data_IF_961542933834
#
_entry.id   IF_961542933834
#
_cell.length_a   1.000
_cell.length_b   1.000
_cell.length_c   1.000
_cell.angle_alpha   90.00
_cell.angle_beta   90.00
_cell.angle_gamma   90.00
#
_symmetry.space_group_name_H-M   'P 1'
#
loop_
_entity.id
_entity.type
_entity.pdbx_description
1 polymer ?
#
# COMPACT_ATOMS: atom_id res chain seq x y z
N UNK A 1 11.59 -2.25 -42.41
CA UNK A 1 10.81 -2.21 -40.68
C UNK A 1 11.75 -1.24 -40.29
N UNK A 2 11.51 0.36 -39.84
CA UNK A 2 12.50 1.55 -39.34
C UNK A 2 13.30 0.87 -37.89
N UNK A 3 14.67 0.38 -38.07
CA UNK A 3 15.12 0.11 -36.52
C UNK A 3 14.96 1.43 -36.13
N UNK A 4 14.04 1.86 -34.77
CA UNK A 4 13.97 2.75 -34.02
C UNK A 4 15.95 3.01 -33.19
N UNK A 5 15.96 4.08 -33.44
CA UNK A 5 17.45 4.43 -32.98
C UNK A 5 17.37 4.30 -31.78
N UNK A 6 18.64 3.27 -31.23
CA UNK A 6 18.58 3.37 -29.79
C UNK A 6 18.88 5.47 -29.16
N UNK A 7 18.08 5.21 -27.93
CA UNK A 7 17.90 6.78 -27.24
C UNK A 7 18.42 6.13 -26.12
N UNK A 8 19.86 6.58 -25.78
CA UNK A 8 20.50 6.77 -24.37
C UNK A 8 19.36 7.23 -23.73
N UNK A 9 18.70 6.70 -22.23
CA UNK A 9 17.68 7.33 -21.34
C UNK A 9 19.34 8.08 -20.10
N UNK A 10 20.38 7.38 -19.71
CA UNK A 10 20.47 8.21 -18.92
C UNK A 10 20.62 9.40 -18.08
N UNK A 11 20.43 10.50 -18.61
CA UNK A 11 20.31 11.77 -17.83
C UNK A 11 18.49 11.46 -17.48
N UNK A 12 17.51 10.99 -17.99
CA UNK A 12 16.18 10.83 -17.12
C UNK A 12 16.38 10.05 -16.40
N UNK A 13 17.16 8.82 -16.37
CA UNK A 13 17.27 7.85 -15.44
C UNK A 13 17.61 8.86 -13.79
N UNK A 14 18.89 9.24 -14.29
CA UNK A 14 19.64 10.46 -13.29
C UNK A 14 18.67 11.14 -12.76
N UNK A 15 17.96 11.79 -13.19
CA UNK A 15 17.43 12.92 -12.96
C UNK A 15 16.17 12.05 -12.09
N UNK A 16 15.06 11.23 -12.38
CA UNK A 16 14.43 10.68 -11.46
C UNK A 16 14.87 10.03 -10.17
N UNK A 17 16.59 9.65 -10.40
CA UNK A 17 16.87 9.17 -9.36
C UNK A 17 17.20 10.20 -8.14
N UNK A 18 17.61 11.38 -8.52
CA UNK A 18 17.83 12.61 -7.29
C UNK A 18 16.51 12.95 -7.25
N UNK A 19 15.37 13.12 -7.99
CA UNK A 19 14.12 13.26 -7.34
C UNK A 19 13.78 12.22 -6.14
N UNK A 20 13.67 10.96 -7.15
CA UNK A 20 13.33 9.89 -5.75
C UNK A 20 14.45 9.53 -4.33
N UNK A 21 15.42 10.18 -4.68
CA UNK A 21 16.57 10.29 -3.46
C UNK A 21 15.98 11.22 -2.35
N UNK A 22 15.87 12.31 -3.09
CA UNK A 22 15.80 13.34 -2.01
C UNK A 22 14.45 13.55 -1.46
N UNK A 23 13.28 13.39 -2.13
CA UNK A 23 12.06 12.83 -1.82
C UNK A 23 11.95 11.94 -0.53
N UNK A 24 12.56 10.79 -0.77
CA UNK A 24 12.59 9.34 -0.07
C UNK A 24 13.37 10.09 1.66
N UNK A 25 14.57 10.95 1.23
CA UNK A 25 15.46 11.30 2.67
C UNK A 25 14.23 12.60 3.37
N UNK A 26 13.52 13.46 2.71
CA UNK A 26 12.90 14.47 2.98
C UNK A 26 11.44 13.42 4.30
N UNK A 27 11.05 12.76 3.21
CA UNK A 27 9.86 11.86 3.65
C UNK A 27 10.68 11.17 5.06
N UNK A 28 11.33 10.74 4.99
CA UNK A 28 12.07 9.63 5.95
C UNK A 28 12.17 10.79 7.33
N UNK A 29 12.53 11.73 6.95
CA UNK A 29 12.83 12.97 8.32
C UNK A 29 11.04 13.77 8.57
N UNK A 30 10.52 13.00 8.13
CA UNK A 30 9.25 13.62 8.74
C UNK A 30 9.08 12.69 9.90
N UNK A 31 9.12 11.37 9.83
CA UNK A 31 9.11 10.28 11.10
C UNK A 31 9.21 11.13 12.31
N UNK A 32 10.76 11.20 12.29
CA UNK A 32 11.05 11.90 13.92
C UNK A 32 10.14 13.47 13.79
N UNK A 33 9.83 13.81 13.33
CA UNK A 33 9.28 15.13 13.32
C UNK A 33 7.72 14.67 13.74
N UNK A 34 7.29 14.19 13.29
CA UNK A 34 5.88 13.61 13.58
C UNK A 34 5.86 12.99 14.76
N UNK A 35 6.62 12.26 15.30
CA UNK A 35 7.04 11.53 17.00
C UNK A 35 6.59 13.12 17.42
N UNK A 36 6.72 14.44 17.23
CA UNK A 36 6.63 15.03 18.26
C UNK A 36 5.25 15.28 18.82
N UNK A 37 4.07 15.22 17.54
CA UNK A 37 3.07 15.09 18.30
C UNK A 37 2.41 14.13 18.92
N UNK A 38 3.27 13.20 19.72
CA UNK A 38 3.08 12.16 20.91
C UNK A 38 3.08 13.21 22.01
N UNK A 39 4.17 13.82 22.40
CA UNK A 39 4.75 14.42 23.48
C UNK A 39 3.51 16.05 23.23
N UNK A 40 2.71 16.49 22.02
CA UNK A 40 1.74 17.65 21.93
C UNK A 40 0.43 16.95 22.60
N UNK A 41 0.24 15.63 22.36
CA UNK A 41 -1.26 15.05 23.38
C UNK A 41 -0.83 14.44 23.70
N UNK A 42 -0.07 13.65 25.12
CA UNK A 42 0.28 13.15 25.75
C UNK A 42 0.07 14.07 27.37
N UNK A 43 -0.45 13.44 28.74
CA UNK A 43 -0.57 14.25 29.56
C UNK A 43 0.15 15.52 30.33
N UNK A 44 -0.15 16.99 30.37
CA UNK A 44 0.33 18.30 30.42
C UNK A 44 0.72 19.00 28.65
N UNK A 45 0.41 17.92 27.84
CA UNK A 45 0.66 18.57 26.39
C UNK A 45 -0.45 19.60 25.83
N UNK A 46 -0.07 20.59 24.97
CA UNK A 46 -1.08 21.31 25.02
C UNK A 46 -2.50 20.62 23.88
N UNK A 47 -2.57 19.83 23.36
CA UNK A 47 -3.53 19.06 22.77
C UNK A 47 -4.60 17.96 23.65
N UNK A 48 -3.86 18.09 24.40
CA UNK A 48 -4.04 16.87 25.77
C UNK A 48 -5.46 16.70 25.54
N UNK A 49 -5.77 15.17 25.83
CA UNK A 49 -6.93 14.39 26.23
C UNK A 49 -7.06 13.42 26.95
N UNK A 50 -8.46 13.05 27.83
CA UNK A 50 -8.20 12.10 28.42
C UNK A 50 -8.32 10.76 27.65
N UNK A 51 -7.54 9.71 27.44
CA UNK A 51 -7.94 8.29 26.66
C UNK A 51 -6.90 8.44 25.38
N UNK A 52 -5.96 9.60 25.41
CA UNK A 52 -5.13 9.87 24.37
C UNK A 52 -3.79 8.58 24.85
N UNK A 53 -3.68 7.79 24.14
CA UNK A 53 -2.73 6.57 24.38
C UNK A 53 -3.11 5.24 22.70
N UNK A 54 -2.28 3.95 23.37
CA UNK A 54 -2.23 2.74 22.36
C UNK A 54 -4.13 2.46 22.31
N UNK A 55 -4.53 2.46 21.25
CA UNK A 55 -6.25 1.80 21.27
C UNK A 55 -6.95 3.09 21.15
N UNK A 56 -6.30 4.20 21.12
CA UNK A 56 -6.74 5.45 20.74
C UNK A 56 -6.84 5.63 19.42
N UNK A 57 -7.56 6.49 18.50
CA UNK A 57 -7.55 6.51 17.06
C UNK A 57 -6.41 7.61 16.34
N UNK A 58 -6.36 8.60 17.28
CA UNK A 58 -5.34 9.63 16.93
C UNK A 58 -3.95 8.90 17.40
N UNK A 59 -3.56 8.36 18.55
CA UNK A 59 -2.50 7.55 18.57
C UNK A 59 -2.46 6.66 17.03
N UNK A 60 -3.51 5.56 16.61
CA UNK A 60 -2.76 4.99 15.88
C UNK A 60 -2.80 5.36 14.70
N UNK A 61 -3.26 6.36 14.43
CA UNK A 61 -3.18 7.72 13.03
C UNK A 61 -1.61 8.16 12.95
N UNK A 62 -1.39 8.87 14.25
CA UNK A 62 -0.01 9.55 14.33
C UNK A 62 1.21 8.24 13.84
N UNK A 63 1.34 6.80 14.85
CA UNK A 63 1.57 6.05 14.44
C UNK A 63 1.87 5.29 13.25
N UNK A 64 0.34 5.49 12.23
CA UNK A 64 0.31 4.71 11.25
C UNK A 64 1.19 6.08 9.84
N UNK A 65 0.77 7.23 10.62
CA UNK A 65 1.32 7.97 9.78
C UNK A 65 3.28 8.14 9.17
N UNK A 66 3.78 8.03 10.61
CA UNK A 66 5.07 7.47 10.74
C UNK A 66 5.76 6.24 9.96
N UNK A 67 5.05 4.93 10.03
CA UNK A 67 5.23 3.58 9.45
C UNK A 67 4.68 4.10 7.79
N UNK A 68 3.65 5.07 7.25
CA UNK A 68 3.91 5.51 6.25
C UNK A 68 5.11 5.99 5.81
N UNK A 69 5.28 7.24 5.96
CA UNK A 69 6.71 8.06 5.80
C UNK A 69 7.77 6.97 5.92
N UNK A 70 8.56 5.91 6.49
CA UNK A 70 9.26 5.00 7.01
C UNK A 70 9.13 4.15 5.63
N UNK A 71 8.28 3.63 5.21
CA UNK A 71 7.81 2.62 4.03
C UNK A 71 8.16 3.40 2.62
N UNK A 72 7.75 4.22 2.95
CA UNK A 72 7.45 5.50 1.36
C UNK A 72 9.24 5.32 1.39
N UNK A 73 10.15 6.12 2.44
CA UNK A 73 11.20 6.45 2.08
C UNK A 73 12.20 5.04 2.08
N UNK A 74 11.96 3.94 2.64
CA UNK A 74 12.30 2.66 2.18
C UNK A 74 12.41 1.71 1.05
N UNK A 75 11.44 2.64 -0.02
CA UNK A 75 11.08 2.25 -1.28
C UNK A 75 11.94 3.17 -2.26
N UNK A 76 11.75 4.67 -1.76
CA UNK A 76 12.52 5.85 -2.42
C UNK A 76 13.84 5.79 -2.72
N UNK A 77 14.42 5.52 -1.72
CA UNK A 77 15.80 5.86 -1.52
C UNK A 77 16.79 4.83 -2.01
N UNK A 78 16.69 3.63 -1.86
CA UNK A 78 16.86 2.26 -2.44
C UNK A 78 16.86 3.09 -4.49
N UNK A 79 15.07 2.90 -4.40
CA UNK A 79 14.97 2.97 -6.33
C UNK A 79 16.09 4.68 -6.43
N UNK A 80 15.99 5.48 -5.59
CA UNK A 80 16.95 6.61 -6.24
C UNK A 80 18.45 6.40 -6.29
N UNK A 81 19.11 5.57 -5.29
CA UNK A 81 20.29 5.08 -5.20
C UNK A 81 20.45 4.17 -6.76
N UNK A 82 19.30 3.35 -6.61
CA UNK A 82 19.75 2.13 -8.22
C UNK A 82 19.69 2.97 -9.44
N UNK A 83 18.75 4.04 -9.54
CA UNK A 83 18.35 5.00 -10.73
C UNK A 83 19.89 5.89 -11.13
N UNK A 84 21.01 6.15 -9.78
CA UNK A 84 21.58 7.16 -9.82
C UNK A 84 22.84 5.93 -10.25
N UNK A 85 23.04 5.55 -10.09
CA UNK A 85 24.31 3.65 -10.19
C UNK A 85 23.77 3.48 -11.38
N UNK A 86 22.57 3.23 -12.37
CA UNK A 86 21.81 2.86 -13.18
C UNK A 86 21.92 1.21 -13.44
N UNK A 87 21.41 0.87 -12.00
CA UNK A 87 21.62 -0.69 -11.75
C UNK A 87 20.48 -1.21 -12.60
N UNK A 88 20.70 -2.85 -12.83
CA UNK A 88 19.56 -3.59 -13.10
C UNK A 88 18.24 -3.36 -12.66
N UNK A 89 18.27 -3.87 -11.64
CA UNK A 89 17.40 -4.16 -10.45
C UNK A 89 16.43 -3.22 -10.34
N UNK A 90 16.58 -2.11 -11.13
CA UNK A 90 15.97 -0.56 -10.85
C UNK A 90 14.37 -1.04 -11.50
N UNK A 91 14.45 -1.63 -12.53
CA UNK A 91 13.91 -1.41 -13.47
C UNK A 91 12.40 -2.79 -13.06
N UNK A 92 13.08 -3.67 -12.65
CA UNK A 92 11.76 -4.27 -12.20
C UNK A 92 10.92 -4.09 -10.84
N UNK A 93 12.19 -3.76 -9.83
CA UNK A 93 11.54 -3.23 -8.80
C UNK A 93 10.61 -1.82 -9.31
N UNK A 94 10.74 -1.05 -10.37
CA UNK A 94 9.87 -0.28 -10.18
C UNK A 94 8.81 0.26 -10.82
N UNK A 95 8.87 -0.94 -11.81
CA UNK A 95 7.48 -1.38 -12.98
C UNK A 95 6.81 -2.33 -11.07
N UNK A 96 7.40 -3.13 -10.73
CA UNK A 96 6.58 -3.51 -9.19
C UNK A 96 5.85 -2.56 -8.33
N UNK A 97 6.71 -1.62 -7.94
CA UNK A 97 5.91 -0.19 -7.08
C UNK A 97 5.08 0.25 -7.86
N UNK A 98 5.13 0.45 -9.45
CA UNK A 98 3.75 1.09 -10.05
C UNK A 98 3.07 0.07 -9.75
N UNK A 99 3.46 -1.06 -10.60
CA UNK A 99 1.44 -2.05 -10.10
C UNK A 99 1.18 -1.79 -9.03
N UNK A 100 1.76 -2.00 -7.63
CA UNK A 100 1.49 -2.26 -6.59
C UNK A 100 1.04 -0.72 -6.35
N UNK A 101 1.41 0.79 -6.66
CA UNK A 101 0.62 1.77 -6.61
C UNK A 101 -0.45 1.67 -7.28
N UNK A 102 -0.84 1.15 -8.33
CA UNK A 102 -2.18 1.13 -9.17
C UNK A 102 -2.89 0.59 -8.39
N UNK A 103 -3.00 -1.04 -7.54
CA UNK A 103 -3.73 -1.95 -6.70
C UNK A 103 -3.93 -1.09 -5.54
N UNK A 104 -3.13 -0.35 -5.04
CA UNK A 104 -3.91 0.13 -3.70
C UNK A 104 -4.06 2.13 -3.34
N UNK A 105 -3.52 2.15 -4.31
CA UNK A 105 -3.83 3.56 -4.41
C UNK A 105 -5.05 3.88 -5.61
N UNK A 106 -5.47 3.47 -6.76
CA UNK A 106 -6.61 3.55 -7.20
C UNK A 106 -7.99 3.37 -6.39
N UNK A 107 -8.15 2.50 -5.42
CA UNK A 107 -9.62 2.76 -4.63
C UNK A 107 -9.39 3.86 -3.65
N UNK A 108 -8.17 4.75 -3.39
CA UNK A 108 -8.01 5.90 -2.92
C UNK A 108 -9.15 7.15 -3.50
N UNK A 109 -9.25 6.84 -5.22
CA UNK A 109 -9.89 8.41 -5.44
C UNK A 109 -11.17 8.07 -5.35
N UNK A 110 -12.03 6.72 -4.74
CA UNK A 110 -13.42 6.49 -4.42
C UNK A 110 -13.49 7.11 -3.56
N UNK A 111 -12.23 6.84 -2.53
CA UNK A 111 -12.99 7.70 -0.87
C UNK A 111 -12.79 9.06 -0.99
N UNK A 112 -11.70 9.58 -1.36
CA UNK A 112 -11.20 11.00 -1.53
C UNK A 112 -12.51 11.50 -2.48
N UNK A 113 -13.04 10.54 -3.39
CA UNK A 113 -14.37 11.44 -4.26
C UNK A 113 -15.07 11.25 -3.27
N UNK A 114 -16.14 10.48 -2.17
CA UNK A 114 -16.97 10.16 -1.39
C UNK A 114 -17.22 11.34 -0.64
N UNK A 115 -15.74 11.76 0.16
CA UNK A 115 -15.13 12.82 1.08
C UNK A 115 -15.23 14.29 0.40
N UNK A 116 -14.88 14.52 -0.83
CA UNK A 116 -15.34 15.88 -1.49
C UNK A 116 -16.25 15.75 -1.86
N UNK A 117 -17.58 15.16 -2.42
CA UNK A 117 -18.54 15.18 -2.56
C UNK A 117 -19.49 15.25 -0.82
N UNK A 118 -19.15 14.69 0.52
CA UNK A 118 -19.49 14.86 1.62
C UNK A 118 -19.18 16.36 2.28
N UNK A 119 -18.53 17.10 1.67
CA UNK A 119 -18.16 18.15 2.25
C UNK A 119 -18.56 19.58 2.00
N UNK A 120 -19.66 19.74 3.47
CA UNK A 120 -20.16 21.41 2.68
C UNK A 120 -19.58 22.50 2.07
N UNK A 121 -18.14 22.35 2.49
CA UNK A 121 -17.69 23.90 2.19
C UNK A 121 -16.98 24.02 1.37
N UNK A 122 -16.72 22.95 0.29
CA UNK A 122 -15.85 22.65 -0.81
C UNK A 122 -16.74 23.43 -2.31
N UNK A 123 -15.94 24.32 -2.63
CA UNK A 123 -16.99 24.50 -4.59
C UNK A 123 -16.84 23.52 -5.04
N UNK A 124 -17.91 23.04 -6.17
CA UNK A 124 -17.74 22.24 -7.09
C UNK A 124 -16.66 22.43 -8.30
N UNK A 125 -15.94 23.74 -8.33
CA UNK A 125 -15.18 23.62 -9.39
C UNK A 125 -13.28 23.21 -8.63
N UNK A 126 -13.62 23.34 -7.12
CA UNK A 126 -12.37 22.70 -6.43
C UNK A 126 -12.15 21.43 -6.56
N UNK A 127 -13.62 21.15 -5.84
CA UNK A 127 -14.03 19.67 -6.29
C UNK A 127 -12.86 18.50 -7.38
N UNK A 128 -13.63 19.56 -8.24
CA UNK A 128 -13.49 18.71 -10.08
C UNK A 128 -12.25 18.94 -10.25
N UNK A 129 -11.33 20.18 -9.71
CA UNK A 129 -10.04 19.58 -9.93
C UNK A 129 -9.35 19.48 -9.25
N UNK A 130 -9.60 18.84 -7.73
CA UNK A 130 -8.98 17.63 -7.29
C UNK A 130 -9.32 16.59 -7.38
N UNK A 131 -10.08 15.88 -7.92
CA UNK A 131 -10.33 14.83 -8.65
C UNK A 131 -9.51 14.54 -10.10
N UNK A 132 -9.84 15.55 -10.77
CA UNK A 132 -9.06 15.42 -12.47
C UNK A 132 -7.07 15.14 -11.79
N UNK A 133 -6.96 15.94 -10.61
CA UNK A 133 -5.39 15.87 -10.50
C UNK A 133 -5.23 14.74 -9.86
N UNK A 134 -6.24 13.90 -8.72
CA UNK A 134 -6.11 12.35 -8.35
C UNK A 134 -6.12 11.29 -9.30
N UNK A 135 -7.00 11.39 -10.00
CA UNK A 135 -6.96 10.71 -11.66
C UNK A 135 -5.60 10.54 -12.61
N UNK A 136 -5.27 12.05 -12.58
CA UNK A 136 -3.85 11.90 -12.84
C UNK A 136 -2.56 11.36 -12.40
N UNK A 137 -2.55 11.69 -10.84
CA UNK A 137 -1.45 11.31 -10.32
C UNK A 137 -1.88 9.59 -9.68
N UNK A 138 -2.74 9.00 -9.55
CA UNK A 138 -2.97 7.70 -9.12
C UNK A 138 -3.35 6.76 -10.31
N UNK A 139 -3.45 7.54 -11.57
CA UNK A 139 -3.82 6.07 -12.63
C UNK A 139 -2.87 6.95 -13.75
N UNK A 140 -3.20 7.83 -14.58
CA UNK A 140 -2.42 8.29 -15.79
C UNK A 140 -0.51 8.08 -15.35
N UNK A 141 -0.24 9.16 -14.35
CA UNK A 141 1.12 8.82 -14.13
C UNK A 141 1.67 7.68 -13.49
N UNK A 142 1.40 6.60 -12.84
CA UNK A 142 1.79 5.28 -13.20
C UNK A 142 1.80 4.63 -14.15
N UNK A 143 0.79 5.15 -15.34
CA UNK A 143 0.72 3.75 -16.46
C UNK A 143 1.52 4.32 -17.16
N UNK A 144 1.91 5.70 -17.61
CA UNK A 144 3.09 6.24 -18.07
C UNK A 144 4.66 5.71 -17.75
N UNK A 145 4.87 5.76 -16.74
CA UNK A 145 6.04 5.05 -15.81
C UNK A 145 6.08 3.76 -16.08
N UNK A 146 5.17 3.33 -16.07
CA UNK A 146 4.91 2.06 -16.67
C UNK A 146 5.58 1.48 -17.89
N UNK A 147 4.85 1.92 -18.76
CA UNK A 147 5.08 2.04 -20.09
C UNK A 147 6.80 2.58 -20.56
N UNK A 148 7.29 4.01 -19.79
CA UNK A 148 8.37 3.96 -19.67
C UNK A 148 9.46 2.90 -19.55
N UNK A 149 9.03 2.73 -18.16
CA UNK A 149 10.26 1.24 -17.60
C UNK A 149 10.22 0.32 -18.45
N UNK A 150 9.08 -0.13 -19.57
CA UNK A 150 9.24 -0.98 -20.40
C UNK A 150 9.52 -1.13 -21.30
N UNK A 151 9.70 -0.16 -21.47
CA UNK A 151 10.61 0.59 -23.18
C UNK A 151 12.02 -0.11 -23.26
N UNK A 152 12.33 -0.31 -24.40
CA UNK A 152 13.31 -0.86 -24.92
C UNK A 152 14.58 -0.03 -24.48
N UNK A 153 14.32 1.27 -24.72
CA UNK A 153 15.73 2.13 -25.15
C UNK A 153 16.18 1.69 -22.81
N UNK A 154 14.83 1.98 -22.44
CA UNK A 154 15.71 1.77 -20.67
C UNK A 154 16.58 0.66 -20.34
N UNK A 155 15.96 -0.51 -20.96
CA UNK A 155 16.35 -2.19 -20.60
C UNK A 155 17.90 -1.60 -20.95
N UNK A 156 18.14 -1.30 -22.71
CA UNK A 156 19.78 -1.56 -23.17
C UNK A 156 19.95 -0.39 -22.23
N UNK A 157 19.81 0.51 -21.92
CA UNK A 157 20.89 1.72 -21.18
C UNK A 157 21.57 1.28 -20.20
N UNK A 158 20.17 0.45 -18.70
CA UNK A 158 20.27 -0.45 -18.05
C UNK A 158 21.55 -1.41 -18.38
N UNK A 159 21.76 -2.66 -19.59
CA UNK A 159 22.41 -3.46 -19.53
C UNK A 159 23.91 -2.99 -19.78
N UNK A 160 23.47 -1.55 -20.86
CA UNK A 160 25.57 -1.13 -21.46
C UNK A 160 25.79 -0.67 -20.13
N UNK A 161 25.23 -0.66 -18.94
CA UNK A 161 26.09 0.33 -17.73
C UNK A 161 26.23 -0.58 -16.72
N UNK A 162 25.22 -1.78 -16.33
CA UNK A 162 25.89 -2.71 -15.28
C UNK A 162 25.36 -4.62 -15.61
N UNK A 163 26.45 -4.43 -16.26
CA UNK A 163 26.90 -6.06 -16.37
C UNK A 163 26.54 -7.15 -15.77
N UNK A 164 26.30 -7.24 -14.38
CA UNK A 164 25.76 -8.18 -13.81
C UNK A 164 24.87 -8.33 -13.74
N UNK A 165 24.06 -9.38 -13.77
CA UNK A 165 22.54 -9.47 -13.55
C UNK A 165 21.82 -9.83 -12.08
N UNK A 166 20.97 -9.39 -11.98
CA UNK A 166 20.33 -9.22 -10.38
C UNK A 166 19.33 -10.77 -10.11
N UNK A 167 19.86 -10.76 -9.05
CA UNK A 167 18.37 -12.01 -8.69
C UNK A 167 17.06 -11.67 -9.25
N UNK A 168 16.68 -10.47 -8.62
CA UNK A 168 15.29 -10.01 -8.87
C UNK A 168 14.72 -10.12 -10.66
N UNK A 169 16.06 -9.45 -11.15
CA UNK A 169 15.14 -9.43 -12.70
C UNK A 169 15.01 -10.99 -13.07
N UNK A 170 15.45 -12.32 -12.26
CA UNK A 170 14.90 -13.47 -12.63
C UNK A 170 14.08 -14.08 -12.13
N UNK A 171 13.15 -12.92 -11.53
CA UNK A 171 11.65 -13.39 -10.86
C UNK A 171 10.63 -12.56 -12.48
N UNK A 172 9.59 -13.14 -12.61
CA UNK A 172 8.33 -12.70 -13.07
C UNK A 172 8.10 -11.59 -12.25
N UNK A 173 7.35 -9.71 -12.97
CA UNK A 173 7.08 -8.90 -12.06
C UNK A 173 5.59 -9.77 -11.88
N UNK A 174 4.74 -10.78 -11.98
CA UNK A 174 3.39 -10.42 -11.23
C UNK A 174 3.75 -11.17 -9.82
N UNK A 175 4.61 -12.21 -9.82
CA UNK A 175 5.25 -13.16 -8.49
C UNK A 175 6.13 -11.54 -7.93
N UNK A 176 6.52 -10.61 -8.09
CA UNK A 176 7.49 -9.44 -7.25
C UNK A 176 6.21 -8.63 -6.63
N UNK A 177 5.26 -8.62 -7.78
CA UNK A 177 3.98 -7.84 -7.13
C UNK A 177 3.08 -8.51 -6.13
N UNK A 178 2.75 -9.77 -6.06
CA UNK A 178 2.04 -10.33 -5.09
C UNK A 178 2.83 -10.58 -3.96
N UNK A 179 4.45 -10.36 -3.64
CA UNK A 179 5.00 -10.74 -2.98
C UNK A 179 5.01 -9.35 -1.96
N UNK A 180 5.66 -7.74 -2.78
CA UNK A 180 5.05 -6.67 -2.84
C UNK A 180 3.89 -6.57 -1.67
N UNK A 181 2.90 -6.70 -2.53
CA UNK A 181 1.57 -6.71 -1.64
C UNK A 181 1.38 -7.45 -0.27
N UNK A 182 1.98 -8.92 -0.46
CA UNK A 182 1.26 -9.14 0.71
C UNK A 182 2.11 -8.87 1.78
N UNK A 183 3.48 -7.83 1.67
CA UNK A 183 4.56 -7.81 2.19
C UNK A 183 3.51 -6.52 2.94
N UNK A 184 3.37 -5.58 1.71
CA UNK A 184 2.23 -3.69 2.24
C UNK A 184 1.04 -5.11 3.45
N UNK A 185 0.35 -5.88 3.41
CA UNK A 185 -0.71 -5.94 3.62
C UNK A 185 -0.49 -7.12 4.95
N UNK A 186 0.97 -7.51 5.14
CA UNK A 186 1.31 -7.56 6.51
C UNK A 186 1.09 -6.43 7.46
N UNK A 187 2.09 -4.97 7.02
CA UNK A 187 1.99 -4.20 7.41
C UNK A 187 0.65 -3.43 7.86
N UNK A 188 -0.33 -3.52 7.15
CA UNK A 188 -1.57 -2.71 7.57
C UNK A 188 -2.38 -3.98 8.41
N UNK A 189 -2.39 -5.21 8.37
CA UNK A 189 -2.66 -5.62 9.51
C UNK A 189 -2.02 -5.56 10.97
N UNK A 190 -0.54 -5.30 10.81
CA UNK A 190 0.12 -5.30 11.94
C UNK A 190 -0.30 -3.35 12.71
N UNK A 191 -1.14 -2.28 11.57
CA UNK A 191 -1.26 -1.20 12.08
C UNK A 191 -2.90 -1.30 13.02
N UNK A 192 -3.56 -2.27 12.36
CA UNK A 192 -4.88 -3.02 13.00
C UNK A 192 -4.73 -2.90 14.44
N UNK A 193 -3.46 -3.51 14.67
CA UNK A 193 -3.29 -3.90 16.10
C UNK A 193 -3.56 -2.37 17.02
N UNK A 194 -3.55 -1.75 16.61
CA UNK A 194 -3.39 -0.28 17.16
C UNK A 194 -4.93 0.27 17.44
N UNK A 195 -5.53 -0.59 16.46
CA UNK A 195 -6.89 0.03 16.35
C UNK A 195 -7.72 -1.15 16.75
N UNK A 196 -7.51 -2.21 18.39
CA UNK A 196 -8.38 -2.95 19.18
C UNK A 196 -8.29 -3.96 18.27
N UNK A 197 -6.97 -4.03 18.27
CA UNK A 197 -7.20 -5.34 16.93
C UNK A 197 -8.40 -5.43 15.96
N UNK A 198 -8.74 -4.94 15.31
CA UNK A 198 -9.82 -4.92 14.68
C UNK A 198 -9.91 -5.72 13.17
N UNK A 199 -10.56 -7.21 13.21
CA UNK A 199 -10.26 -7.95 12.23
C UNK A 199 -11.59 -8.72 11.73
N UNK A 200 -11.95 -8.45 10.45
CA UNK A 200 -13.33 -8.92 9.78
C UNK A 200 -13.14 -10.43 9.80
N UNK A 201 -14.22 -10.79 10.25
CA UNK A 201 -14.38 -12.47 9.90
C UNK A 201 -15.52 -12.24 9.83
N UNK A 202 -16.49 -12.98 8.20
CA UNK A 202 -17.61 -13.64 7.83
C UNK A 202 -18.63 -12.49 7.86
N UNK A 203 -18.76 -11.32 8.01
CA UNK A 203 -19.80 -10.45 8.28
C UNK A 203 -20.10 -9.91 9.68
N UNK A 204 -18.80 -10.50 10.85
CA UNK A 204 -18.86 -9.79 12.10
C UNK A 204 -17.34 -9.08 12.37
N UNK A 205 -17.13 -8.18 13.40
CA UNK A 205 -15.94 -7.72 13.51
C UNK A 205 -15.32 -8.50 14.74
N UNK A 206 -14.08 -8.81 14.84
CA UNK A 206 -13.54 -9.21 16.49
C UNK A 206 -12.21 -8.20 16.85
N UNK A 207 -12.90 -7.97 17.67
CA UNK A 207 -11.40 -7.04 18.51
C UNK A 207 -11.29 -7.62 19.43
N UNK A 208 -10.14 -6.97 20.33
CA UNK A 208 -9.49 -6.78 21.15
C UNK A 208 -8.31 -8.65 21.27
N UNK A 209 -8.58 -9.27 22.53
CA UNK A 209 -7.14 -10.12 22.34
C UNK A 209 -7.77 -11.30 21.14
N UNK A 210 -8.63 -11.35 20.75
CA UNK A 210 -9.68 -12.51 19.80
C UNK A 210 -8.83 -12.19 18.22
N UNK A 211 -9.64 -10.43 17.69
CA UNK A 211 -9.21 -10.07 16.98
C UNK A 211 -7.60 -10.16 16.65
N UNK A 212 -6.74 -9.73 17.85
CA UNK A 212 -5.12 -9.85 17.94
C UNK A 212 -4.66 -11.17 17.26
N UNK A 213 -5.45 -12.42 17.71
CA UNK A 213 -5.00 -13.59 17.37
C UNK A 213 -4.94 -13.87 16.11
N UNK A 214 -6.41 -13.28 15.58
CA UNK A 214 -6.60 -13.76 14.12
C UNK A 214 -5.84 -13.29 13.29
N UNK A 215 -5.38 -11.50 13.22
CA UNK A 215 -4.65 -10.78 12.88
C UNK A 215 -3.16 -11.13 12.46
N UNK A 216 -2.07 -12.08 14.04
CA UNK A 216 -1.38 -12.67 13.73
C UNK A 216 -1.04 -13.95 13.36
N UNK A 217 -2.26 -15.03 13.20
CA UNK A 217 -2.25 -15.93 12.28
C UNK A 217 -2.26 -15.37 10.65
N UNK A 218 -2.94 -14.01 10.74
CA UNK A 218 -2.96 -13.68 9.12
C UNK A 218 -2.00 -13.43 8.46
N UNK A 219 -1.34 -12.43 9.55
CA UNK A 219 0.40 -12.13 9.13
C UNK A 219 1.37 -13.40 8.76
N UNK A 220 1.35 -14.02 9.97
CA UNK A 220 1.92 -15.56 9.96
C UNK A 220 1.84 -15.89 8.42
N UNK A 221 0.75 -16.41 7.99
CA UNK A 221 0.09 -16.95 6.70
C UNK A 221 1.20 -15.81 5.89
N UNK A 222 0.54 -14.46 5.61
CA UNK A 222 1.02 -13.61 4.52
C UNK A 222 2.45 -13.74 4.67
N UNK A 223 3.48 -13.75 6.03
CA UNK A 223 4.79 -13.85 5.68
C UNK A 223 5.25 -15.17 4.68
N UNK A 224 4.92 -16.94 5.33
CA UNK A 224 4.57 -17.49 4.94
C UNK A 224 4.42 -17.49 2.81
N UNK A 225 3.45 -16.76 3.11
CA UNK A 225 2.96 -16.83 1.40
C UNK A 225 4.28 -15.88 0.58
N UNK A 226 4.96 -14.66 1.47
CA UNK A 226 5.64 -14.16 0.81
C UNK A 226 7.08 -15.11 0.39
N UNK A 227 7.48 -15.49 1.32
CA UNK A 227 8.85 -16.55 1.08
C UNK A 227 8.45 -17.82 0.09
N UNK A 228 7.09 -18.11 0.39
CA UNK A 228 6.90 -19.49 -0.61
C UNK A 228 6.64 -18.91 -2.26
N UNK A 229 6.06 -17.55 -2.11
CA UNK A 229 5.73 -17.09 -3.98
C UNK A 229 7.38 -16.56 -4.48
N UNK A 230 7.89 -15.79 -3.25
CA UNK A 230 9.76 -15.72 -4.08
C UNK A 230 10.42 -16.90 -4.25
N UNK A 231 9.98 -18.21 -3.55
CA UNK A 231 10.87 -19.72 -4.57
C UNK A 231 9.44 -20.34 -4.96
N UNK A 232 8.16 -19.39 -5.59
CA UNK A 232 7.72 -20.20 -6.81
C UNK A 232 7.52 -21.80 -6.26
N UNK A 233 6.96 -21.96 -5.27
CA UNK A 233 6.40 -23.26 -5.07
C UNK A 233 4.99 -23.27 -4.91
N UNK A 234 4.84 -24.53 -5.83
CA UNK A 234 3.59 -24.97 -5.53
C UNK A 234 2.19 -24.62 -4.90
N UNK A 235 2.26 -25.08 -3.69
CA UNK A 235 1.76 -25.39 -2.29
C UNK A 235 1.30 -23.35 -2.36
N UNK A 236 2.48 -22.39 -2.28
CA UNK A 236 2.14 -20.97 -2.02
C UNK A 236 1.08 -20.32 -2.99
N UNK A 237 0.97 -21.18 -3.94
CA UNK A 237 -0.06 -20.41 -4.97
C UNK A 237 -0.67 -20.71 -4.80
N UNK A 238 -1.66 -22.39 -4.37
CA UNK A 238 -2.73 -22.75 -3.83
C UNK A 238 -3.32 -22.05 -2.52
N UNK A 239 -2.06 -21.85 -1.74
CA UNK A 239 -2.22 -21.09 -0.69
C UNK A 239 -2.76 -19.14 -0.54
N UNK A 240 -2.27 -19.01 -1.70
CA UNK A 240 -1.93 -17.57 -1.92
C UNK A 240 -3.80 -17.62 -2.61
N UNK A 241 -4.54 -18.89 -3.56
CA UNK A 241 -5.73 -18.20 -4.49
C UNK A 241 -6.80 -18.59 -2.95
N UNK A 242 -6.57 -19.52 -1.77
CA UNK A 242 -7.41 -20.01 -1.03
C UNK A 242 -7.55 -18.95 0.20
N UNK A 243 -6.47 -18.98 0.79
CA UNK A 243 -6.35 -17.46 1.81
C UNK A 243 -6.59 -16.36 1.78
N UNK A 244 -5.76 -15.48 0.68
CA UNK A 244 -6.13 -14.47 -0.57
C UNK A 244 -7.93 -14.34 -0.86
N UNK A 245 -8.15 -15.22 -1.16
CA UNK A 245 -10.16 -15.42 -1.72
C UNK A 245 -10.84 -15.27 -0.30
N UNK A 246 -10.20 -16.05 0.36
CA UNK A 246 -11.46 -16.54 2.03
C UNK A 246 -11.23 -14.97 2.50
N UNK A 247 -9.93 -14.42 2.53
CA UNK A 247 -9.78 -13.31 3.58
C UNK A 247 -10.57 -11.88 2.50
N UNK A 248 -10.67 -11.96 1.21
CA UNK A 248 -11.49 -11.29 0.65
C UNK A 248 -12.58 -11.08 0.49
N UNK A 249 -13.13 -12.30 0.48
CA UNK A 249 -14.30 -12.73 1.03
C UNK A 249 -14.67 -12.01 2.23
N UNK A 250 -14.14 -12.55 3.30
CA UNK A 250 -14.60 -11.90 4.78
C UNK A 250 -14.78 -10.75 4.77
N UNK A 251 -13.64 -10.06 4.20
CA UNK A 251 -13.40 -8.80 4.52
C UNK A 251 -14.51 -8.20 3.79
N UNK A 252 -14.77 -7.83 2.33
CA UNK A 252 -15.83 -7.70 1.78
C UNK A 252 -17.46 -7.65 2.88
N UNK A 253 -17.56 -8.54 2.89
CA UNK A 253 -19.15 -9.11 3.63
C UNK A 253 -19.36 -8.04 4.83
N UNK A 254 -17.78 -8.70 5.65
CA UNK A 254 -18.36 -7.75 6.58
C UNK A 254 -18.05 -6.28 6.88
N UNK A 255 -17.44 -5.75 5.78
CA UNK A 255 -17.29 -4.52 5.78
C UNK A 255 -19.05 -3.93 5.12
N UNK A 256 -18.96 -4.43 3.53
CA UNK A 256 -20.51 -3.87 3.37
C UNK A 256 -21.81 -3.85 4.72
N UNK A 257 -21.52 -5.06 5.30
CA UNK A 257 -22.90 -5.56 6.14
C UNK A 257 -22.68 -4.30 7.48
N UNK A 258 -21.77 -3.65 7.66
CA UNK A 258 -21.42 -3.18 8.92
C UNK A 258 -21.51 -1.74 9.08
N UNK A 259 -22.46 -1.00 9.67
CA UNK A 259 -22.75 0.20 9.63
C UNK A 259 -21.17 1.23 10.29
N UNK A 260 -20.81 2.02 9.60
CA UNK A 260 -19.68 3.09 10.11
C UNK A 260 -20.08 3.05 11.61
N UNK A 261 -20.94 3.35 11.79
CA UNK A 261 -21.25 3.62 14.01
C UNK A 261 -20.98 2.42 14.25
N UNK A 262 -21.43 1.09 14.21
CA UNK A 262 -20.81 -0.22 14.76
C UNK A 262 -19.55 -0.40 14.47
N UNK A 263 -18.72 -0.15 13.52
CA UNK A 263 -17.53 -0.19 13.59
C UNK A 263 -16.67 0.99 14.48
N UNK A 264 -17.30 1.84 14.66
CA UNK A 264 -16.39 2.96 15.75
C UNK A 264 -16.64 2.57 17.39
N UNK A 265 -18.07 1.77 17.58
CA UNK A 265 -18.66 1.27 18.76
C UNK A 265 -17.37 0.04 19.14
N UNK A 266 -17.20 -0.59 18.05
CA UNK A 266 -16.49 -1.97 18.96
C UNK A 266 -14.32 -1.67 18.73
N UNK A 267 -14.20 0.01 18.58
CA UNK A 267 -12.74 0.48 18.79
C UNK A 267 -12.69 0.90 19.75
N UNK A 268 -13.57 1.25 20.49
CA UNK A 268 -13.87 1.89 22.20
C UNK A 268 -13.06 3.10 22.06
N UNK A 269 -13.32 3.54 21.08
CA UNK A 269 -12.28 5.31 21.00
C UNK A 269 -12.73 6.21 22.34
N UNK A 270 -12.31 7.29 22.99
CA UNK A 270 -12.52 7.47 23.87
C UNK A 270 -13.35 9.00 23.08
N UNK A 271 -14.23 9.33 24.28
CA UNK A 271 -15.65 10.14 23.18
C UNK A 271 -15.14 11.51 23.01
N UNK A 272 -14.37 12.02 23.41
CA UNK A 272 -13.52 13.48 22.08
C UNK A 272 -13.28 13.03 20.98
N UNK A 273 -12.80 11.46 20.42
CA UNK A 273 -12.64 10.84 19.33
C UNK A 273 -13.36 11.13 18.17
N UNK A 274 -14.52 9.92 19.27
CA UNK A 274 -15.88 9.51 18.81
C UNK A 274 -16.66 10.81 18.56
N UNK A 275 -16.54 12.16 18.89
CA UNK A 275 -17.03 13.50 18.46
C UNK A 275 -17.11 13.84 17.11
N UNK A 276 -15.57 13.80 16.74
CA UNK A 276 -15.39 14.15 15.32
C UNK A 276 -15.35 13.22 14.56
N UNK A 277 -15.49 12.08 14.40
CA UNK A 277 -15.74 10.60 13.89
C UNK A 277 -16.54 10.29 13.34
N UNK A 278 -17.74 10.53 14.40
CA UNK A 278 -19.25 10.91 13.91
C UNK A 278 -19.72 11.66 12.67
N UNK A 279 -18.94 12.76 12.73
CA UNK A 279 -19.21 13.65 11.41
C UNK A 279 -18.99 13.03 10.16
N UNK A 280 -18.03 12.54 9.79
CA UNK A 280 -17.58 11.83 8.60
C UNK A 280 -18.56 11.11 8.19
N UNK A 281 -19.26 11.48 6.33
CA UNK A 281 -20.15 10.74 5.93
C UNK A 281 -19.90 9.56 4.86
N UNK A 282 -18.85 8.67 5.98
CA UNK A 282 -18.93 7.71 5.85
C UNK A 282 -19.91 6.29 5.93
N UNK A 283 -19.71 5.17 5.33
CA UNK A 283 -20.52 3.74 5.47
C UNK A 283 -19.54 3.07 5.43
N UNK A 284 -19.99 1.37 5.91
CA UNK A 284 -19.18 -0.11 5.68
C UNK A 284 -19.11 -0.45 4.07
N UNK A 285 -20.02 0.04 3.07
CA UNK A 285 -19.37 -0.46 2.09
C UNK A 285 -18.16 0.79 1.21
N UNK A 286 -18.18 2.02 1.58
CA UNK A 286 -16.69 2.78 1.43
C UNK A 286 -15.58 2.42 2.01
N UNK A 287 -15.26 1.83 2.78
CA UNK A 287 -14.23 0.83 3.46
C UNK A 287 -14.33 -0.19 3.00
N UNK A 288 -15.45 -1.11 2.35
CA UNK A 288 -15.47 -1.86 1.71
C UNK A 288 -15.07 -1.93 0.16
N UNK A 289 -15.16 -0.75 -0.44
CA UNK A 289 -15.08 -0.63 -2.02
C UNK A 289 -13.13 -0.33 -1.57
N UNK A 290 -13.27 0.73 -0.82
CA UNK A 290 -11.40 0.56 -0.05
C UNK A 290 -10.59 -0.49 0.02
N UNK A 291 -10.96 -1.27 0.40
CA UNK A 291 -9.77 -2.55 1.60
C UNK A 291 -10.19 -3.09 0.31
N UNK A 292 -11.09 -3.71 -0.07
CA UNK A 292 -11.81 -5.03 -0.72
C UNK A 292 -11.31 -5.27 -2.45
N UNK A 293 -11.26 -3.73 -2.99
CA UNK A 293 -10.68 -3.80 -4.19
C UNK A 293 -9.01 -4.25 -4.15
N UNK A 294 -8.42 -3.61 -3.91
CA UNK A 294 -6.97 -4.13 -3.57
C UNK A 294 -6.74 -5.55 -2.78
N UNK A 295 -7.54 -6.26 -2.36
CA UNK A 295 -8.17 -7.40 -1.66
C UNK A 295 -7.92 -8.54 -3.23
N UNK A 296 -9.48 -7.78 -4.09
CA UNK A 296 -9.67 -8.78 -5.11
C UNK A 296 -9.07 -8.42 -6.29
N UNK A 297 -8.26 -7.73 -6.66
CA UNK A 297 -6.87 -7.28 -7.39
C UNK A 297 -5.68 -8.14 -6.96
N UNK A 298 -5.33 -8.19 -6.14
CA UNK A 298 -4.01 -8.89 -5.42
C UNK A 298 -4.89 -10.14 -5.67
N UNK A 299 -5.64 -10.93 -4.97
CA UNK A 299 -6.22 -12.65 -5.20
C UNK A 299 -6.71 -12.94 -7.55
N UNK A 300 -6.99 -11.49 -8.12
CA UNK A 300 -6.96 -11.78 -9.41
C UNK A 300 -5.94 -12.08 -10.06
N UNK A 301 -4.51 -11.49 -9.41
CA UNK A 301 -3.26 -11.27 -9.71
C UNK A 301 -2.53 -12.56 -9.56
N UNK A 302 -3.18 -13.50 -8.17
CA UNK A 302 -2.97 -14.30 -7.79
C UNK A 302 -3.06 -15.88 -8.49
N UNK A 303 -3.99 -15.93 -8.96
CA UNK A 303 -4.91 -16.92 -10.05
C UNK A 303 -4.37 -16.55 -11.40
N UNK A 304 -3.97 -15.84 -12.26
CA UNK A 304 -3.27 -15.45 -13.40
C UNK A 304 -1.84 -15.80 -13.17
N UNK A 305 -1.06 -15.78 -12.13
CA UNK A 305 0.00 -15.89 -12.06
C UNK A 305 0.69 -17.56 -11.79
N UNK A 306 -0.49 -18.52 -11.86
CA UNK A 306 -0.47 -19.81 -11.94
C UNK A 306 0.35 -20.40 -12.40
N UNK A 307 1.22 -19.83 -14.00
CA UNK A 307 2.09 -20.64 -14.78
C UNK A 307 3.33 -20.60 -14.26
N UNK A 308 3.30 -19.36 -13.50
CA UNK A 308 5.00 -19.05 -12.74
C UNK A 308 5.51 -19.45 -11.67
N UNK A 309 4.48 -20.87 -10.92
CA UNK A 309 4.71 -21.88 -9.84
C UNK A 309 4.93 -23.00 -10.85
N UNK A 310 6.17 -23.62 -10.20
CA UNK A 310 6.38 -25.00 -10.21
C UNK A 310 7.35 -25.20 -11.50
N UNK A 311 7.58 -24.24 -12.40
CA UNK A 311 9.03 -24.33 -12.96
C UNK A 311 9.90 -24.44 -12.23
N UNK A 312 10.47 -24.91 -11.12
CA UNK A 312 11.51 -25.34 -10.51
C UNK A 312 12.53 -26.09 -11.42
N UNK A 313 12.78 -25.90 -12.22
CA UNK A 313 14.26 -26.77 -12.97
C UNK A 313 15.26 -27.37 -11.68
N UNK A 314 14.54 -27.99 -11.04
CA UNK A 314 16.36 -28.77 -9.88
C UNK A 314 17.46 -28.99 -10.50
#
# INVERSE_FOLDING_TARGET
>A
MKSEAYKDRTRVMSAMGVLLLLSGIAIGLLGPIEMYCFYLFAEGGRFHYAGFGFGSFMFGNIASQIIGYYLIAAVLIPLGYGHLKLRRWVRPLAITCLWVWLVIGAPLIIVVFFILLGSKDLSLPVASIALILLCLSYLVLPGLLIRFYQGRNVRFTLEARDSRPSWIEGLPIPILVLSFLYAFYVIMLHILILFNGMFPAFGVFRFGLQGIILLDIAIACLICLVWGTLRRRRWAWWGAVVFIGSFTLSTIFTLARSSYQAILSGLAFPARELEFLRGIPVQGYHFAVMVGVPLLATWIIALLAKRHFGSSKG
#
